data_IF_003416235922
#
_entry.id   IF_003416235922
#
_cell.length_a   1.000
_cell.length_b   1.000
_cell.length_c   1.000
_cell.angle_alpha   90.00
_cell.angle_beta   90.00
_cell.angle_gamma   90.00
#
_symmetry.space_group_name_H-M   'P 1'
#
loop_
_entity.id
_entity.type
_entity.pdbx_description
1 polymer ?
#
# COMPACT_ATOMS: atom_id res chain seq x y z
N UNK A 1 7.20 9.65 2.03
CA UNK A 1 6.71 9.83 0.70
C UNK A 1 6.06 11.43 0.41
N UNK A 2 6.15 11.67 -0.35
CA UNK A 2 5.50 13.15 -0.85
C UNK A 2 3.82 12.93 -1.15
N UNK A 3 3.03 13.67 -0.99
CA UNK A 3 1.58 13.79 -1.05
C UNK A 3 1.13 13.16 -2.20
N UNK A 4 1.55 13.26 -3.44
CA UNK A 4 1.28 12.95 -4.43
C UNK A 4 1.54 11.93 -5.39
N UNK A 5 2.89 11.61 -4.75
CA UNK A 5 3.79 10.06 -4.71
C UNK A 5 2.76 9.38 -4.24
N UNK A 6 2.76 9.49 -2.98
CA UNK A 6 1.95 8.19 -1.86
C UNK A 6 0.76 8.07 -2.39
N UNK A 7 -0.31 8.69 -3.18
CA UNK A 7 -1.80 8.88 -3.37
C UNK A 7 -1.55 7.87 -4.81
N UNK A 8 -0.38 8.09 -5.54
CA UNK A 8 -0.48 7.66 -6.88
C UNK A 8 -0.24 6.32 -6.96
N UNK A 9 1.32 5.63 -5.86
CA UNK A 9 1.37 4.58 -6.07
C UNK A 9 0.68 4.03 -5.45
N UNK A 10 0.00 4.39 -4.36
CA UNK A 10 -1.37 3.56 -3.46
C UNK A 10 -1.91 2.82 -4.34
N UNK A 11 -3.19 3.64 -5.33
CA UNK A 11 -3.92 3.80 -6.19
C UNK A 11 -3.35 2.47 -7.32
N UNK A 12 -2.07 2.47 -8.33
CA UNK A 12 -1.32 2.25 -9.07
C UNK A 12 -1.22 0.38 -8.56
N UNK A 13 -0.77 -0.09 -7.37
CA UNK A 13 -0.77 -0.61 -6.79
C UNK A 13 -2.20 -1.63 -6.65
N UNK A 14 -3.45 -0.53 -5.91
CA UNK A 14 -4.62 -1.15 -5.49
C UNK A 14 -5.60 -1.66 -6.81
N UNK A 15 -5.27 -0.76 -7.80
CA UNK A 15 -6.23 -1.35 -8.79
C UNK A 15 -5.60 -2.06 -10.02
N UNK A 16 -4.15 -2.46 -10.10
CA UNK A 16 -3.39 -3.57 -11.01
C UNK A 16 -4.86 -4.20 -11.20
N UNK A 17 -4.43 -5.34 -12.60
CA UNK A 17 -5.63 -5.89 -13.09
C UNK A 17 -4.34 -6.96 -13.83
N UNK A 18 -4.42 -8.59 -13.36
CA UNK A 18 -5.45 -9.00 -11.82
C UNK A 18 -4.68 -8.16 -10.66
N UNK A 19 -5.28 -8.39 -9.41
CA UNK A 19 -4.68 -7.64 -8.43
C UNK A 19 -3.80 -8.76 -7.49
N UNK A 20 -2.52 -8.33 -7.18
CA UNK A 20 -1.40 -8.77 -6.73
C UNK A 20 -1.38 -7.96 -5.41
N UNK A 21 -0.98 -9.30 -4.13
CA UNK A 21 -0.62 -8.67 -3.13
C UNK A 21 0.45 -7.88 -3.41
N UNK A 22 0.57 -6.82 -2.36
CA UNK A 22 1.56 -5.99 -2.41
C UNK A 22 2.15 -5.70 -0.43
N UNK A 23 3.00 -4.94 -0.10
CA UNK A 23 3.82 -4.70 1.28
C UNK A 23 3.75 -3.23 1.29
N UNK A 24 3.66 -2.51 2.18
CA UNK A 24 3.20 -1.42 3.05
C UNK A 24 4.43 -1.51 3.86
N UNK A 25 5.78 -0.93 3.42
CA UNK A 25 6.58 -0.76 4.45
C UNK A 25 6.61 0.63 4.70
N UNK A 26 6.94 1.15 6.45
CA UNK A 26 6.63 2.21 6.64
C UNK A 26 8.00 2.67 7.50
N UNK A 27 8.21 3.95 7.80
CA UNK A 27 9.39 4.29 8.11
C UNK A 27 10.26 3.73 9.70
N UNK A 28 8.77 3.43 10.35
CA UNK A 28 9.72 2.77 11.77
C UNK A 28 9.57 1.33 11.63
N UNK A 29 9.93 1.16 10.30
CA UNK A 29 10.17 -0.45 10.41
C UNK A 29 9.40 -1.82 10.09
N UNK A 30 7.88 -0.86 10.26
CA UNK A 30 6.73 -1.91 10.38
C UNK A 30 6.52 -2.26 9.08
N UNK A 31 6.08 -3.44 8.66
CA UNK A 31 5.32 -3.84 7.53
C UNK A 31 3.71 -4.21 7.43
N UNK A 32 2.67 -3.58 6.60
CA UNK A 32 1.67 -3.90 6.20
C UNK A 32 1.45 -5.07 5.37
N UNK A 33 0.67 -6.07 5.24
CA UNK A 33 0.65 -7.10 4.07
C UNK A 33 -0.49 -6.79 3.39
N UNK A 34 -0.76 -6.26 2.06
CA UNK A 34 -1.91 -6.03 1.92
C UNK A 34 -2.53 -6.67 0.42
N UNK A 35 -3.26 -7.72 1.16
CA UNK A 35 -3.63 -9.34 -0.08
C UNK A 35 -4.81 -8.63 -0.38
N UNK A 36 -6.01 -8.02 -0.46
CA UNK A 36 -7.26 -7.47 -0.86
C UNK A 36 -7.37 -6.13 -1.14
N UNK A 37 -7.78 -5.62 -2.56
CA UNK A 37 -7.34 -4.36 -2.87
C UNK A 37 -8.35 -3.35 -2.09
N UNK A 38 -9.59 -4.13 -1.31
CA UNK A 38 -10.53 -3.11 -0.26
C UNK A 38 -10.24 -3.17 1.02
N UNK A 39 -9.25 -4.04 0.98
CA UNK A 39 -8.29 -3.96 2.26
C UNK A 39 -7.31 -2.09 2.64
N UNK A 40 -7.21 -1.67 1.71
CA UNK A 40 -6.64 -0.21 1.80
C UNK A 40 -7.34 1.08 1.25
N UNK A 41 -7.60 1.94 1.67
CA UNK A 41 -8.07 2.90 1.34
C UNK A 41 -7.33 3.99 1.47
N UNK A 42 -7.14 5.03 0.22
CA UNK A 42 -6.29 6.08 0.23
C UNK A 42 -6.77 7.45 -0.17
N UNK A 43 -6.14 8.52 0.71
CA UNK A 43 -7.43 9.57 0.23
C UNK A 43 -6.47 10.49 0.76
N UNK A 44 -5.45 11.75 -0.42
CA UNK A 44 -5.64 13.24 0.48
C UNK A 44 -3.72 12.84 1.03
N UNK A 45 -3.24 11.46 0.55
CA UNK A 45 -2.16 11.37 2.08
C UNK A 45 -2.70 10.88 2.90
N UNK A 46 -3.58 10.23 3.06
CA UNK A 46 -3.47 9.63 4.19
C UNK A 46 -4.43 7.90 3.96
N UNK A 47 -3.65 7.09 4.43
CA UNK A 47 -4.72 5.52 3.84
C UNK A 47 -4.95 5.29 5.40
N UNK A 48 -6.03 4.30 5.29
CA UNK A 48 -6.85 3.25 5.86
C UNK A 48 -6.65 1.75 5.82
N UNK A 49 -5.55 1.10 6.63
CA UNK A 49 -5.67 -0.59 6.22
C UNK A 49 -6.61 -1.57 7.41
N UNK A 50 -7.20 -2.50 6.97
CA UNK A 50 -7.91 -3.05 8.04
C UNK A 50 -7.20 -4.22 7.97
N UNK A 51 -6.73 -3.85 8.80
CA UNK A 51 -5.91 -5.23 9.09
C UNK A 51 -6.46 -6.57 9.46
N UNK A 52 -5.50 -8.00 9.54
CA UNK A 52 -6.50 -9.18 10.19
C UNK A 52 -7.02 -8.75 11.43
N UNK A 53 -8.13 -9.55 11.89
CA UNK A 53 -8.84 -9.09 13.05
C UNK A 53 -9.58 -8.14 13.67
N UNK A 54 -9.98 -7.16 12.26
CA UNK A 54 -10.33 -6.01 12.31
C UNK A 54 -10.02 -5.04 13.14
N UNK A 55 -8.55 -4.68 12.72
CA UNK A 55 -7.82 -3.79 13.44
C UNK A 55 -7.43 -2.38 12.65
N UNK A 56 -8.39 -1.55 12.42
CA UNK A 56 -8.20 -0.33 11.78
C UNK A 56 -6.41 0.65 11.96
N UNK A 57 -5.67 0.25 10.92
CA UNK A 57 -4.34 0.81 10.64
C UNK A 57 -4.38 2.26 9.67
N UNK A 58 -4.20 3.39 10.41
CA UNK A 58 -3.91 4.83 9.68
C UNK A 58 -2.69 5.48 9.85
N UNK A 59 -2.32 5.38 8.59
CA UNK A 59 -1.03 6.12 8.49
C UNK A 59 -1.06 7.09 7.18
N UNK A 60 0.00 7.69 7.39
CA UNK A 60 0.21 8.98 5.89
C UNK A 60 1.18 8.88 5.40
N UNK A 61 1.26 9.55 4.45
CA UNK A 61 2.42 10.12 3.89
C UNK A 61 4.04 9.96 4.18
N UNK A 62 3.99 10.42 4.93
CA UNK A 62 5.07 11.03 5.84
C UNK A 62 5.88 9.58 6.95
N UNK A 63 4.62 8.98 7.31
CA UNK A 63 5.18 7.58 7.80
C UNK A 63 5.47 6.31 6.51
N UNK A 64 5.09 6.44 5.46
CA UNK A 64 5.25 5.58 4.36
C UNK A 64 6.75 5.97 3.65
N UNK A 65 7.80 4.41 4.00
CA UNK A 65 8.92 4.67 3.13
C UNK A 65 8.83 4.22 2.00
N UNK A 66 8.21 2.99 1.32
CA UNK A 66 8.27 2.26 0.11
C UNK A 66 6.78 0.94 -0.02
N UNK A 67 6.47 0.95 -1.20
CA UNK A 67 5.68 -0.13 -1.53
C UNK A 67 6.02 -0.84 -1.78
N UNK A 68 5.93 -2.21 -2.27
CA UNK A 68 7.03 -3.52 -2.35
C UNK A 68 6.18 -4.22 -3.17
N UNK A 69 5.93 -4.59 -4.34
CA UNK A 69 5.02 -5.49 -4.85
C UNK A 69 5.84 -6.58 -5.90
N UNK A 70 5.28 -6.95 -6.31
CA UNK A 70 6.20 -7.88 -6.95
C UNK A 70 5.93 -7.93 -8.87
N UNK A 71 6.11 -6.89 -8.74
CA UNK A 71 6.72 -5.79 -10.42
C UNK A 71 7.61 -6.92 -10.67
N UNK A 72 9.01 -7.29 -10.06
CA UNK A 72 9.80 -7.82 -10.83
C UNK A 72 9.43 -9.23 -11.58
N UNK A 73 8.39 -10.01 -11.02
CA UNK A 73 7.69 -11.04 -11.57
C UNK A 73 7.03 -10.40 -13.02
N UNK A 74 6.52 -9.67 -13.18
CA UNK A 74 5.56 -9.17 -14.45
C UNK A 74 6.19 -8.35 -15.63
N UNK A 75 7.37 -8.10 -15.15
CA UNK A 75 8.46 -7.64 -15.84
C UNK A 75 9.40 -8.39 -16.80
N UNK A 76 9.52 -9.75 -15.43
CA UNK A 76 10.01 -11.15 -16.18
C UNK A 76 9.00 -12.05 -16.57
N UNK A 77 7.63 -11.66 -16.79
CA UNK A 77 6.88 -12.54 -17.87
C UNK A 77 6.28 -11.86 -19.20
#
# INVERSE_FOLDING_TARGET
>A
MDRDTFDGTIRAFKHRTPFRPFTVAMVNGDRLEVDHPDALAVRDGVALFAAPGGVPVVFDHEGLSQVVGDLAQQASS
#
